data_IF_206540806654
#
_entry.id   IF_206540806654
#
_cell.length_a   1.000
_cell.length_b   1.000
_cell.length_c   1.000
_cell.angle_alpha   90.00
_cell.angle_beta   90.00
_cell.angle_gamma   90.00
#
_symmetry.space_group_name_H-M   'P 1'
#
loop_
_entity.id
_entity.type
_entity.pdbx_description
1 polymer ?
#
# COMPACT_ATOMS: atom_id res chain seq x y z
N UNK A 1 -12.62 -16.76 -11.82
CA UNK A 1 -12.35 -16.76 -10.36
C UNK A 1 -11.61 -15.32 -10.24
N UNK A 2 -12.05 -15.27 -9.03
CA UNK A 2 -11.38 -14.06 -8.25
C UNK A 2 -9.96 -13.54 -8.21
N UNK A 3 -9.85 -12.72 -9.27
CA UNK A 3 -8.29 -12.41 -9.17
C UNK A 3 -8.12 -11.29 -8.23
N UNK A 4 -7.16 -11.14 -7.50
CA UNK A 4 -6.48 -10.79 -6.02
C UNK A 4 -6.44 -11.78 -5.09
N UNK A 5 -6.47 -11.00 -3.66
CA UNK A 5 -6.62 -11.23 -2.70
C UNK A 5 -8.13 -11.70 -2.03
N UNK A 6 -7.78 -13.09 -1.14
CA UNK A 6 -9.47 -12.84 -1.00
C UNK A 6 -9.84 -11.56 0.38
N UNK A 7 -10.84 -11.28 0.40
CA UNK A 7 -11.39 -10.35 1.66
C UNK A 7 -10.66 -10.53 3.25
N UNK A 8 -11.02 -12.14 3.38
CA UNK A 8 -10.53 -12.10 4.90
C UNK A 8 -9.35 -12.66 5.27
N UNK A 9 -8.11 -12.47 4.11
CA UNK A 9 -6.91 -12.78 4.94
C UNK A 9 -6.09 -11.40 4.93
N UNK A 10 -5.43 -12.00 6.09
CA UNK A 10 -4.93 -11.06 7.11
C UNK A 10 -3.89 -10.22 6.06
N UNK A 11 -3.96 -8.76 6.62
CA UNK A 11 -3.27 -7.41 6.04
C UNK A 11 -4.01 -7.02 4.14
N UNK A 12 -4.73 -7.40 4.10
CA UNK A 12 -5.48 -6.84 2.52
C UNK A 12 -6.71 -6.15 2.94
N UNK A 13 -6.60 -5.01 2.57
CA UNK A 13 -7.20 -3.97 2.05
C UNK A 13 -8.29 -4.07 1.02
N UNK A 14 -9.88 -4.04 0.85
CA UNK A 14 -10.51 -4.13 0.04
C UNK A 14 -10.93 -2.40 -0.54
N UNK A 15 -10.71 -2.45 -1.75
CA UNK A 15 -10.86 -0.68 -2.19
C UNK A 15 -12.10 -0.80 -2.69
N UNK A 16 -12.80 0.85 -2.49
CA UNK A 16 -14.44 0.48 -2.38
C UNK A 16 -14.63 0.24 -4.26
N UNK A 17 -13.80 0.03 -4.78
CA UNK A 17 -14.27 -0.51 -6.31
C UNK A 17 -14.08 -2.02 -6.61
N UNK A 18 -14.10 -2.76 -5.65
CA UNK A 18 -13.91 -4.27 -5.14
C UNK A 18 -12.36 -4.75 -5.35
N UNK A 19 -11.73 -3.63 -5.56
CA UNK A 19 -10.00 -3.99 -5.88
C UNK A 19 -9.06 -4.76 -4.62
N UNK A 20 -8.73 -5.52 -4.23
CA UNK A 20 -7.69 -5.90 -3.30
C UNK A 20 -6.33 -5.41 -3.41
N UNK A 21 -6.01 -5.06 -2.53
CA UNK A 21 -4.42 -5.07 -2.17
C UNK A 21 -3.99 -5.42 -0.76
N UNK A 22 -2.68 -6.11 -0.43
CA UNK A 22 -1.97 -7.14 0.47
C UNK A 22 -1.54 -5.84 0.92
N UNK A 23 -1.30 -5.56 2.42
CA UNK A 23 -0.51 -4.57 2.96
C UNK A 23 0.56 -6.26 3.85
N UNK A 24 1.82 -5.54 3.97
CA UNK A 24 3.30 -6.36 4.87
C UNK A 24 3.75 -5.93 5.45
N UNK A 25 4.07 -6.51 6.96
CA UNK A 25 5.41 -6.05 7.59
C UNK A 25 6.45 -6.73 6.94
N UNK A 26 7.51 -6.52 6.14
CA UNK A 26 9.05 -7.27 6.22
C UNK A 26 9.40 -7.75 7.47
N UNK A 27 9.20 -7.30 8.20
CA UNK A 27 10.07 -7.93 9.54
C UNK A 27 9.19 -9.23 10.31
N UNK A 28 8.12 -9.08 9.68
CA UNK A 28 7.48 -10.47 10.42
C UNK A 28 6.68 -11.44 9.39
N UNK A 29 7.18 -12.54 9.68
CA UNK A 29 6.60 -13.66 8.49
C UNK A 29 5.41 -14.20 9.27
N UNK A 30 4.63 -13.31 8.63
CA UNK A 30 2.95 -13.53 8.89
C UNK A 30 2.98 -14.46 7.52
N UNK A 31 2.31 -16.09 7.67
CA UNK A 31 2.35 -17.00 6.92
C UNK A 31 1.82 -16.84 5.60
N UNK A 32 2.08 -16.31 5.20
CA UNK A 32 1.41 -15.94 3.37
C UNK A 32 0.88 -17.40 2.61
N UNK A 33 -0.74 -17.44 2.61
CA UNK A 33 -0.75 -18.73 1.48
C UNK A 33 -0.09 -18.81 0.29
N UNK A 34 -0.27 -17.17 -0.36
CA UNK A 34 0.46 -17.41 -1.66
C UNK A 34 1.15 -16.51 -1.64
N UNK A 35 2.30 -16.25 -2.69
CA UNK A 35 3.03 -14.96 -2.65
C UNK A 35 2.71 -14.19 -3.94
N UNK A 36 2.63 -12.61 -3.77
CA UNK A 36 2.04 -11.44 -4.91
C UNK A 36 2.67 -11.81 -6.13
N UNK A 37 1.59 -11.71 -6.98
CA UNK A 37 1.91 -11.57 -8.54
C UNK A 37 3.17 -9.93 -8.88
N UNK A 38 2.96 -9.32 -7.96
CA UNK A 38 3.60 -8.43 -7.78
C UNK A 38 3.78 -7.13 -6.65
N UNK A 39 5.00 -6.91 -6.20
CA UNK A 39 5.28 -6.38 -4.78
C UNK A 39 5.57 -4.41 -5.13
N UNK A 40 5.09 -3.79 -4.14
CA UNK A 40 5.94 -2.29 -4.14
C UNK A 40 6.56 -2.42 -2.69
N UNK A 41 7.82 -2.02 -2.61
CA UNK A 41 8.76 -2.29 -1.17
C UNK A 41 8.74 -0.48 -0.97
N UNK A 42 8.58 -0.03 0.21
CA UNK A 42 8.82 1.12 1.36
C UNK A 42 10.16 0.52 1.78
N UNK A 43 11.08 1.42 1.52
CA UNK A 43 12.00 1.12 2.46
C UNK A 43 13.72 1.69 1.98
N UNK A 44 14.47 1.85 3.37
CA UNK A 44 15.82 2.67 2.79
C UNK A 44 16.74 1.93 1.80
N UNK A 45 16.29 0.69 1.66
CA UNK A 45 16.99 -0.09 1.26
C UNK A 45 16.00 -0.96 0.43
N UNK A 46 16.31 -1.59 -0.91
CA UNK A 46 15.68 -2.48 -2.00
C UNK A 46 16.04 -4.13 -1.57
N UNK A 47 14.72 -4.61 -0.99
CA UNK A 47 14.80 -5.85 -0.49
C UNK A 47 14.96 -6.90 -1.99
N UNK A 48 15.83 -7.72 -1.75
CA UNK A 48 15.71 -9.16 -2.41
C UNK A 48 14.76 -9.83 -2.64
N UNK A 49 13.75 -10.04 -3.61
CA UNK A 49 12.43 -10.98 -3.77
C UNK A 49 12.54 -11.90 -4.77
N UNK A 50 11.85 -13.08 -5.17
CA UNK A 50 12.23 -13.62 -6.46
C UNK A 50 10.62 -13.27 -7.11
N UNK A 51 10.16 -12.20 -7.21
CA UNK A 51 8.89 -11.81 -7.80
C UNK A 51 9.21 -10.42 -8.26
N UNK A 52 8.20 -10.13 -9.22
CA UNK A 52 8.02 -9.25 -10.07
C UNK A 52 7.97 -7.65 -9.02
N UNK A 53 8.92 -7.09 -8.73
CA UNK A 53 8.70 -5.97 -8.13
C UNK A 53 9.19 -4.62 -7.94
N UNK A 54 8.55 -3.51 -7.38
CA UNK A 54 9.07 -2.14 -7.34
C UNK A 54 9.62 -1.51 -6.23
N UNK A 55 10.50 -0.37 -6.18
CA UNK A 55 11.35 -0.22 -4.41
C UNK A 55 11.10 0.91 -4.64
N UNK A 56 10.51 2.03 -3.84
CA UNK A 56 10.77 3.22 -3.79
C UNK A 56 11.74 3.89 -1.97
N UNK A 57 12.58 4.53 -2.72
CA UNK A 57 13.37 4.85 -1.20
C UNK A 57 12.64 5.45 -0.20
N UNK A 58 12.10 4.94 0.54
CA UNK A 58 11.58 5.63 1.63
C UNK A 58 11.81 5.38 3.44
N UNK A 59 12.35 6.64 3.79
CA UNK A 59 12.65 6.50 5.00
C UNK A 59 11.73 6.24 6.02
N UNK A 60 12.18 5.69 7.15
CA UNK A 60 10.93 5.36 8.34
C UNK A 60 10.55 6.81 9.03
N UNK A 61 9.54 6.72 9.47
CA UNK A 61 8.74 7.97 9.41
C UNK A 61 8.89 9.40 8.59
N UNK A 62 9.32 9.44 7.61
CA UNK A 62 8.92 10.14 6.50
C UNK A 62 7.85 10.05 5.50
N UNK A 63 8.09 10.97 4.30
CA UNK A 63 7.48 10.87 2.94
C UNK A 63 8.95 10.13 2.37
N UNK A 64 8.22 9.65 1.01
CA UNK A 64 9.27 9.08 -0.46
C UNK A 64 10.17 10.27 -0.70
N UNK A 65 11.28 10.46 -1.08
CA UNK A 65 12.35 10.82 -1.18
C UNK A 65 11.91 11.58 -2.77
N UNK A 66 11.13 10.66 -3.60
CA UNK A 66 10.92 11.20 -4.53
C UNK A 66 9.10 11.07 -4.69
N UNK A 67 8.87 12.05 -4.94
CA UNK A 67 6.93 12.00 -4.53
C UNK A 67 6.37 11.71 -6.33
N UNK A 68 6.84 11.97 -6.84
CA UNK A 68 6.75 11.53 -8.04
C UNK A 68 6.62 10.24 -9.18
N UNK A 69 7.97 9.78 -8.70
CA UNK A 69 8.06 8.26 -8.94
C UNK A 69 7.66 7.21 -7.92
N UNK A 70 7.30 7.77 -6.63
CA UNK A 70 6.25 7.12 -5.84
C UNK A 70 4.69 7.71 -6.38
N UNK A 71 4.32 8.11 -6.72
CA UNK A 71 3.10 8.31 -7.09
C UNK A 71 2.61 7.00 -8.28
N UNK A 72 3.80 7.41 -9.38
CA UNK A 72 3.48 6.49 -10.77
C UNK A 72 4.26 5.32 -10.29
N UNK A 73 4.56 4.71 -9.21
CA UNK A 73 4.58 3.14 -8.87
C UNK A 73 3.20 2.67 -8.21
N UNK A 74 2.63 4.01 -7.47
CA UNK A 74 1.24 3.77 -6.82
C UNK A 74 0.04 3.72 -7.68
N UNK A 75 0.24 4.37 -8.67
CA UNK A 75 -0.73 4.35 -9.86
C UNK A 75 -0.63 2.74 -10.88
N UNK A 76 0.95 2.43 -11.03
CA UNK A 76 0.70 1.23 -11.67
C UNK A 76 0.18 0.03 -10.98
N UNK A 77 0.71 0.06 -9.04
CA UNK A 77 0.14 -1.08 -8.33
C UNK A 77 -1.63 -1.01 -8.31
N UNK A 78 -2.34 -0.02 -8.26
CA UNK A 78 -3.60 -0.03 -8.54
C UNK A 78 -4.11 -0.37 -9.75
N UNK A 79 -3.30 0.02 -10.79
CA UNK A 79 -3.69 -0.36 -12.18
C UNK A 79 -3.96 -1.81 -12.59
N UNK A 80 -2.68 -2.33 -11.94
CA UNK A 80 -2.08 -4.61 -11.40
C UNK A 80 -3.43 -4.39 -10.89
N UNK A 81 -3.61 -4.10 -9.60
CA UNK A 81 -4.79 -4.45 -8.43
C UNK A 81 -5.86 -4.96 -9.22
N UNK A 82 -6.59 -4.81 -10.47
CA UNK A 82 -7.60 -5.23 -11.22
C UNK A 82 -7.58 -6.65 -11.44
N UNK A 83 -6.26 -7.55 -11.82
CA UNK A 83 -6.33 -8.50 -12.40
C UNK A 83 -4.94 -8.97 -11.90
N UNK A 84 -4.61 -8.81 -10.61
CA UNK A 84 -3.46 -9.13 -10.09
C UNK A 84 -3.53 -9.48 -8.55
N UNK A 85 -2.67 -10.68 -7.67
CA UNK A 85 -2.47 -10.39 -5.79
C UNK A 85 -1.35 -9.48 -6.14
N UNK A 86 -1.53 -8.22 -6.02
CA UNK A 86 -0.48 -7.16 -5.69
C UNK A 86 -0.47 -6.76 -4.28
N UNK A 87 0.89 -6.55 -4.02
CA UNK A 87 1.31 -5.98 -2.11
C UNK A 87 1.90 -5.40 -2.29
N UNK A 88 2.20 -4.15 -1.12
CA UNK A 88 2.55 -3.22 -0.71
C UNK A 88 3.53 -3.34 0.63
N UNK A 89 4.98 -2.98 0.67
CA UNK A 89 5.39 -3.61 2.49
C UNK A 89 6.22 -2.50 2.88
N UNK A 90 6.28 -2.15 3.73
CA UNK A 90 7.44 -1.66 4.19
C UNK A 90 8.18 -2.34 5.91
N UNK A 91 9.17 -1.78 6.39
CA UNK A 91 9.51 -2.79 7.14
C UNK A 91 8.83 -3.39 8.83
N UNK A 92 7.73 -1.95 9.33
CA UNK A 92 6.65 -2.44 9.96
C UNK A 92 5.50 -2.19 9.16
N UNK A 93 4.93 -2.29 8.51
CA UNK A 93 3.54 -3.25 7.67
C UNK A 93 2.48 -1.80 8.25
N UNK A 94 3.13 -0.44 8.78
CA UNK A 94 1.83 0.79 9.75
C UNK A 94 1.93 1.93 8.78
N UNK A 95 3.05 2.39 9.06
CA UNK A 95 2.80 3.89 8.40
C UNK A 95 2.82 4.11 7.08
N UNK A 96 4.43 3.47 6.67
CA UNK A 96 4.35 3.74 4.76
C UNK A 96 3.95 2.96 4.30
N UNK A 97 3.86 1.55 4.82
CA UNK A 97 2.55 0.94 4.20
C UNK A 97 0.82 1.38 4.33
N UNK A 98 0.63 2.13 5.14
CA UNK A 98 -0.80 2.80 5.56
C UNK A 98 -0.90 3.94 4.65
N UNK A 99 0.21 4.15 4.58
CA UNK A 99 0.49 6.12 3.46
C UNK A 99 0.31 5.73 2.38
N UNK A 100 0.41 4.44 1.81
CA UNK A 100 0.64 3.98 0.08
C UNK A 100 -0.92 3.68 0.17
N UNK A 101 -1.53 2.41 1.39
CA UNK A 101 -2.68 2.05 0.95
C UNK A 101 -3.69 2.72 0.83
N UNK A 102 -3.66 4.39 1.95
CA UNK A 102 -4.67 5.30 1.84
C UNK A 102 -4.13 6.18 0.53
N UNK A 103 -3.44 6.42 -0.02
CA UNK A 103 -2.88 7.17 -1.53
C UNK A 103 -4.02 6.07 -2.23
N UNK A 104 -3.68 4.68 -2.56
CA UNK A 104 -4.50 3.78 -3.57
C UNK A 104 -5.84 4.07 -2.93
N UNK A 105 -6.70 4.22 -1.85
CA UNK A 105 -7.48 4.48 -1.42
C UNK A 105 -8.77 5.68 -1.85
N UNK A 106 -7.46 7.04 -2.12
CA UNK A 106 -7.70 8.12 -2.58
C UNK A 106 -8.09 7.92 -4.59
N UNK A 107 -7.60 6.86 -5.01
CA UNK A 107 -7.23 6.59 -6.06
C UNK A 107 -8.49 6.08 -6.76
N UNK A 108 -9.10 5.18 -6.10
CA UNK A 108 -9.80 4.43 -6.03
C UNK A 108 -11.30 5.30 -5.49
N UNK A 109 -11.06 6.07 -4.87
CA UNK A 109 -12.71 7.44 -5.25
C UNK A 109 -12.98 7.78 -3.75
N UNK A 110 -12.04 7.20 -2.54
CA UNK A 110 -11.84 7.83 -1.29
C UNK A 110 -11.91 9.04 -1.02
N UNK A 111 -12.51 9.77 -0.86
CA UNK A 111 -12.03 11.32 -0.28
C UNK A 111 -10.80 11.63 0.27
N UNK A 112 -9.59 12.27 0.26
CA UNK A 112 -8.42 12.77 0.32
C UNK A 112 -8.27 12.53 2.06
N UNK A 113 -9.60 13.57 2.35
CA UNK A 113 -9.58 13.78 4.21
C UNK A 113 -10.22 12.58 4.99
N UNK A 114 -10.69 11.78 4.42
CA UNK A 114 -11.50 10.71 5.14
C UNK A 114 -10.14 9.09 4.65
N UNK A 115 -9.49 9.28 3.76
CA UNK A 115 -8.80 7.99 3.15
C UNK A 115 -7.86 7.28 4.20
N UNK A 116 -7.46 8.30 5.05
CA UNK A 116 -6.68 7.79 6.15
C UNK A 116 -7.66 7.29 7.54
N UNK A 117 -8.55 7.45 7.87
CA UNK A 117 -10.06 7.22 8.51
C UNK A 117 -10.48 5.63 7.96
N UNK A 118 -10.27 5.48 6.87
CA UNK A 118 -10.55 4.61 5.97
C UNK A 118 -9.65 3.42 6.15
N UNK A 119 -8.52 3.54 5.60
CA UNK A 119 -7.06 2.30 5.92
C UNK A 119 -7.27 2.26 7.57
N UNK A 120 -7.52 3.26 8.46
CA UNK A 120 -7.70 2.31 9.82
C UNK A 120 -8.59 1.56 10.03
N UNK A 121 -9.49 1.99 9.71
CA UNK A 121 -10.49 1.07 9.66
C UNK A 121 -10.47 -0.14 9.37
N UNK A 122 -9.97 -0.21 7.76
CA UNK A 122 -10.07 -1.36 7.26
C UNK A 122 -9.18 -2.21 7.22
N UNK A 123 -8.18 -1.99 7.36
CA UNK A 123 -6.77 -2.45 7.54
C UNK A 123 -6.17 -2.16 8.88
N UNK A 124 -5.38 -1.71 9.00
CA UNK A 124 -5.02 -1.22 10.72
C UNK A 124 -5.03 -0.05 11.27
N UNK A 125 -5.52 -0.23 12.65
CA UNK A 125 -6.12 1.15 13.38
C UNK A 125 -4.47 1.86 13.63
N UNK A 126 -3.38 1.84 13.70
CA UNK A 126 -2.22 2.66 13.67
C UNK A 126 -1.49 3.11 12.17
N UNK A 127 -2.48 2.44 11.42
CA UNK A 127 -1.76 3.14 10.16
C UNK A 127 -1.62 4.66 9.86
N UNK A 128 -0.76 4.93 9.04
CA UNK A 128 -0.62 6.78 9.24
C UNK A 128 0.15 7.07 10.27
N UNK A 129 1.42 6.87 10.69
CA UNK A 129 1.73 7.00 11.85
C UNK A 129 2.37 8.92 12.04
N UNK A 130 2.33 9.68 11.00
CA UNK A 130 3.25 10.98 11.02
C UNK A 130 2.21 11.73 10.69
N UNK A 131 1.86 13.19 10.82
CA UNK A 131 1.35 14.31 10.82
C UNK A 131 1.70 14.60 8.88
N UNK A 132 2.82 14.09 8.55
CA UNK A 132 3.76 14.50 7.15
C UNK A 132 2.96 13.34 6.49
N UNK A 133 2.79 12.17 6.87
CA UNK A 133 2.26 11.05 6.40
C UNK A 133 0.89 11.29 5.92
N UNK A 134 -0.09 11.86 6.76
CA UNK A 134 -1.32 12.36 6.49
C UNK A 134 -1.46 13.55 5.49
N UNK A 135 -0.51 14.91 5.39
CA UNK A 135 -0.40 15.87 4.61
C UNK A 135 0.09 15.02 3.30
N UNK A 136 0.63 13.78 3.59
CA UNK A 136 1.57 13.51 2.43
C UNK A 136 0.15 12.55 1.26
N UNK A 137 -1.36 11.80 2.38
CA UNK A 137 -2.34 11.64 1.37
C UNK A 137 -2.88 12.51 1.20
N UNK A 138 -3.12 14.19 1.71
CA UNK A 138 -4.68 14.69 1.54
C UNK A 138 -3.99 15.08 0.30
N UNK A 139 -2.61 15.56 -0.68
CA UNK A 139 -2.51 15.77 -1.51
C UNK A 139 -2.30 15.01 -3.05
N UNK A 140 -2.64 14.03 -2.21
CA UNK A 140 -3.19 12.93 -3.23
C UNK A 140 -4.23 12.61 -4.29
N UNK A 141 -4.61 13.18 -5.38
CA UNK A 141 -5.69 12.96 -6.30
C UNK A 141 -5.86 11.99 -6.90
N UNK A 142 -6.83 11.54 -7.49
CA UNK A 142 -7.24 10.39 -8.84
C UNK A 142 -6.03 11.32 -9.82
N UNK A 143 -5.57 10.27 -10.92
CA UNK A 143 -5.29 10.94 -12.15
C UNK A 143 -6.05 11.69 -13.01
#
# INVERSE_FOLDING_TARGET
MAVGWAPEEAGVLVLPTGRSVRGRALRTTVPCAADPDFGLYLSSEAPAVPWPSQWIHWRDFRTPTDPEAARQALLELWRRSADERVGVACPGGRGRTGTALACLAVVDGVPAHTAVAFVRRHYHRGAVETPWQKRYVSRFSKP
#
